data_IF_308731334986
#
_entry.id   IF_308731334986
#
_cell.length_a   1.000
_cell.length_b   1.000
_cell.length_c   1.000
_cell.angle_alpha   90.00
_cell.angle_beta   90.00
_cell.angle_gamma   90.00
#
_symmetry.space_group_name_H-M   'P 1'
#
loop_
_entity.id
_entity.type
_entity.pdbx_description
1 polymer ?
#
# COMPACT_ATOMS: atom_id res chain seq x y z
N UNK A 1 -9.01 24.69 -14.61
CA UNK A 1 -10.90 23.94 -14.27
C UNK A 1 -10.47 22.98 -14.38
N UNK A 2 -10.30 21.83 -13.30
CA UNK A 2 -10.47 20.56 -13.21
C UNK A 2 -11.15 19.70 -13.13
N UNK A 3 -11.53 18.54 -13.78
CA UNK A 3 -13.17 17.78 -13.35
C UNK A 3 -12.60 16.71 -12.83
N UNK A 4 -13.07 16.07 -11.62
CA UNK A 4 -12.72 14.73 -11.26
C UNK A 4 -14.30 14.08 -11.08
N UNK A 5 -14.08 12.75 -11.59
CA UNK A 5 -15.39 12.41 -11.87
C UNK A 5 -15.08 10.90 -10.92
N UNK A 6 -15.93 10.36 -9.81
CA UNK A 6 -15.52 9.50 -9.32
C UNK A 6 -16.75 8.78 -9.38
N UNK A 7 -16.70 7.09 -9.61
CA UNK A 7 -17.09 6.42 -9.75
C UNK A 7 -17.26 4.96 -8.98
N UNK A 8 -17.79 4.32 -8.13
CA UNK A 8 -17.34 3.09 -7.48
C UNK A 8 -18.81 2.20 -7.31
N UNK A 9 -18.33 0.62 -7.31
CA UNK A 9 -19.41 -0.29 -7.31
C UNK A 9 -19.61 -0.33 -5.95
N UNK A 10 -20.79 -0.27 -5.04
CA UNK A 10 -21.35 -0.48 -3.76
C UNK A 10 -22.26 -0.41 -3.50
N UNK A 11 -22.68 -2.04 -2.76
CA UNK A 11 -24.65 -2.48 -2.76
C UNK A 11 -24.41 -2.05 -0.87
N UNK A 12 -25.45 -0.81 -1.13
CA UNK A 12 -25.85 -0.24 0.35
C UNK A 12 -27.27 -0.87 0.53
N UNK A 13 -27.61 -0.86 1.94
CA UNK A 13 -28.96 -0.58 2.39
C UNK A 13 -29.46 0.37 2.43
N UNK A 14 -30.84 0.35 2.78
CA UNK A 14 -32.03 0.83 2.76
C UNK A 14 -31.84 2.31 3.96
N UNK A 15 -31.65 3.71 3.52
CA UNK A 15 -31.20 4.82 4.46
C UNK A 15 -29.96 5.07 4.17
N UNK A 16 -29.01 4.27 3.55
CA UNK A 16 -27.69 4.22 3.60
C UNK A 16 -27.07 5.59 2.54
N UNK A 17 -26.28 6.21 2.66
CA UNK A 17 -25.68 6.80 1.69
C UNK A 17 -23.41 6.60 1.61
N UNK A 18 -23.89 6.50 0.47
CA UNK A 18 -22.28 6.69 0.23
C UNK A 18 -21.48 7.83 0.09
N UNK A 19 -20.48 7.99 0.50
CA UNK A 19 -19.67 9.45 0.94
C UNK A 19 -18.82 9.42 0.42
N UNK A 20 -17.86 10.56 -0.20
CA UNK A 20 -16.45 10.39 -0.36
C UNK A 20 -15.80 11.30 0.39
N UNK A 21 -14.90 11.39 1.06
CA UNK A 21 -14.38 12.68 2.35
C UNK A 21 -12.67 12.52 1.75
N UNK A 22 -12.24 13.54 1.69
CA UNK A 22 -10.70 14.27 0.77
C UNK A 22 -10.16 15.73 1.14
N UNK A 23 -8.63 15.42 1.17
CA UNK A 23 -8.21 16.47 1.26
C UNK A 23 -8.30 18.00 0.99
N UNK A 24 -9.61 18.30 -0.37
CA UNK A 24 -9.49 19.10 -0.69
C UNK A 24 -11.02 20.07 -0.04
N UNK A 25 -11.49 20.72 -0.61
CA UNK A 25 -12.34 21.91 -0.15
C UNK A 25 -13.84 21.18 -0.19
N UNK A 26 -13.78 20.35 -2.20
CA UNK A 26 -14.89 20.01 -2.49
C UNK A 26 -15.16 18.25 -2.00
N UNK A 27 -14.28 18.00 -1.11
CA UNK A 27 -14.54 16.58 -0.70
C UNK A 27 -14.23 16.58 1.23
N UNK A 28 -14.61 18.30 1.30
CA UNK A 28 -14.88 18.22 3.11
C UNK A 28 -13.14 18.59 3.53
N UNK A 29 -12.24 18.51 3.16
CA UNK A 29 -11.20 18.38 3.76
C UNK A 29 -11.15 17.53 4.79
N UNK A 30 -10.84 16.14 4.72
CA UNK A 30 -11.20 14.97 5.29
C UNK A 30 -11.94 15.00 6.37
N UNK A 31 -12.83 16.06 6.56
CA UNK A 31 -13.95 16.24 7.17
C UNK A 31 -15.34 15.07 6.95
N UNK A 32 -15.84 14.11 7.80
CA UNK A 32 -16.86 13.17 7.21
C UNK A 32 -18.30 13.83 7.17
N UNK A 33 -17.87 15.04 8.35
CA UNK A 33 -19.60 15.91 8.24
C UNK A 33 -19.71 17.11 6.44
N UNK A 34 -18.56 16.98 6.24
CA UNK A 34 -18.99 17.93 4.99
C UNK A 34 -18.34 16.99 3.41
N UNK A 35 -18.21 15.96 4.03
CA UNK A 35 -18.15 15.20 3.22
C UNK A 35 -18.79 15.01 1.69
N UNK A 36 -18.37 14.82 0.38
CA UNK A 36 -19.13 14.46 -0.75
C UNK A 36 -19.95 13.49 -0.65
N UNK A 37 -21.68 13.80 -0.86
CA UNK A 37 -22.57 12.80 -1.05
C UNK A 37 -22.30 11.73 -2.55
N UNK A 38 -22.51 10.99 -2.95
CA UNK A 38 -22.65 10.06 -4.32
C UNK A 38 -24.23 10.26 -4.36
N UNK A 39 -24.48 10.05 -5.39
CA UNK A 39 -25.35 9.69 -6.12
C UNK A 39 -25.84 7.57 -6.69
N UNK A 40 -26.60 7.41 -7.09
CA UNK A 40 -26.88 6.32 -7.15
C UNK A 40 -28.52 5.94 -7.85
N UNK A 41 -28.88 5.27 -9.14
CA UNK A 41 -29.78 5.12 -9.72
C UNK A 41 -30.81 3.46 -9.43
N UNK A 42 -29.30 2.61 -8.82
CA UNK A 42 -29.71 1.23 -8.43
C UNK A 42 -29.37 1.08 -6.95
N UNK A 43 -29.09 1.52 -6.66
CA UNK A 43 -28.13 1.08 -5.00
C UNK A 43 -26.84 0.43 -5.52
N UNK A 44 -26.41 0.60 -6.24
CA UNK A 44 -24.88 -0.21 -6.72
C UNK A 44 -24.39 0.41 -7.03
N UNK A 45 -24.47 1.07 -8.21
CA UNK A 45 -23.43 1.97 -9.18
C UNK A 45 -23.65 3.39 -8.74
N UNK A 46 -21.95 4.12 -7.74
CA UNK A 46 -22.55 5.56 -7.21
C UNK A 46 -21.08 6.10 -8.38
N UNK A 47 -21.89 7.30 -8.27
CA UNK A 47 -21.07 8.11 -9.13
C UNK A 47 -21.12 9.97 -8.17
N UNK A 48 -20.50 10.63 -8.49
CA UNK A 48 -20.14 11.85 -8.48
C UNK A 48 -19.29 12.57 -9.16
N UNK A 49 -19.51 14.31 -9.49
CA UNK A 49 -18.40 15.14 -10.05
C UNK A 49 -18.12 16.08 -9.28
N UNK A 50 -16.88 16.74 -9.13
CA UNK A 50 -16.96 17.79 -8.65
C UNK A 50 -15.14 18.67 -9.61
N UNK A 51 -15.80 20.04 -9.41
CA UNK A 51 -15.16 20.92 -10.53
C UNK A 51 -14.23 21.84 -9.21
N UNK A 52 -12.69 21.60 -9.66
CA UNK A 52 -11.84 22.60 -9.19
C UNK A 52 -10.77 23.33 -9.41
N UNK A 53 -10.54 24.41 -9.04
CA UNK A 53 -10.17 25.80 -9.70
C UNK A 53 -8.78 25.39 -9.65
N UNK A 54 -7.85 25.20 -8.65
CA UNK A 54 -6.40 25.03 -8.34
C UNK A 54 -6.20 23.45 -8.20
N UNK A 55 -4.97 22.66 -8.49
CA UNK A 55 -4.87 21.80 -7.93
C UNK A 55 -3.45 21.95 -7.41
N UNK A 56 -3.66 21.25 -6.33
CA UNK A 56 -2.49 21.34 -5.16
C UNK A 56 -1.28 20.61 -5.69
N UNK A 57 -0.11 21.07 -4.98
CA UNK A 57 1.23 20.30 -5.21
C UNK A 57 1.67 19.24 -4.49
N UNK A 58 0.46 18.57 -3.13
CA UNK A 58 0.59 17.36 -2.78
C UNK A 58 -0.46 16.52 -3.43
N UNK A 59 -0.44 15.08 -3.42
CA UNK A 59 -1.80 14.19 -3.72
C UNK A 59 -3.20 14.19 -3.50
N UNK A 60 -3.78 14.31 -4.15
CA UNK A 60 -4.96 14.00 -3.05
C UNK A 60 -5.17 13.03 -2.41
N UNK A 61 -5.75 13.25 -1.44
CA UNK A 61 -5.80 11.87 -0.21
C UNK A 61 -7.29 12.06 -0.10
N UNK A 62 -8.06 10.86 -0.24
CA UNK A 62 -9.50 10.10 -0.31
C UNK A 62 -10.02 9.28 0.11
N UNK A 63 -10.89 9.48 0.72
CA UNK A 63 -11.35 7.71 1.01
C UNK A 63 -12.86 7.47 1.36
N UNK A 64 -13.42 6.33 1.30
CA UNK A 64 -15.29 6.26 0.86
C UNK A 64 -15.49 5.68 2.55
N UNK A 65 -16.63 6.14 2.33
CA UNK A 65 -17.28 5.60 3.64
C UNK A 65 -19.09 5.90 3.50
N UNK A 66 -19.55 4.89 4.22
CA UNK A 66 -21.28 4.60 4.68
C UNK A 66 -21.40 5.40 5.41
N UNK A 67 -23.00 6.66 5.47
CA UNK A 67 -23.32 7.15 6.83
C UNK A 67 -24.77 6.98 6.45
N UNK A 68 -24.94 6.87 8.00
CA UNK A 68 -26.19 6.49 8.00
C UNK A 68 -27.19 7.28 9.17
N UNK A 69 -28.67 8.02 9.22
CA UNK A 69 -28.66 8.96 10.27
C UNK A 69 -28.23 9.77 10.58
N UNK A 70 -26.80 10.42 9.84
CA UNK A 70 -25.85 11.14 10.15
C UNK A 70 -24.62 10.76 10.58
N UNK A 71 -25.09 9.09 10.90
CA UNK A 71 -23.88 8.51 11.62
C UNK A 71 -22.83 7.84 10.40
N UNK A 72 -21.16 7.68 10.53
CA UNK A 72 -20.27 6.61 9.91
C UNK A 72 -21.03 5.11 9.94
N UNK A 73 -21.20 4.55 9.61
CA UNK A 73 -21.47 3.07 10.06
C UNK A 73 -20.39 2.37 9.29
N UNK A 74 -19.69 2.72 8.44
CA UNK A 74 -18.53 1.65 7.71
C UNK A 74 -17.18 2.88 7.10
N UNK A 75 -16.26 2.66 7.00
CA UNK A 75 -15.07 2.86 7.03
C UNK A 75 -14.39 2.13 5.78
N UNK A 76 -13.97 2.41 4.37
CA UNK A 76 -13.17 1.94 4.15
C UNK A 76 -11.49 1.22 4.22
N UNK A 77 -10.77 0.38 4.62
CA UNK A 77 -10.09 0.25 4.97
C UNK A 77 -8.52 1.22 5.14
N UNK A 78 -7.60 1.60 5.82
CA UNK A 78 -6.94 2.20 5.58
C UNK A 78 -5.35 1.83 4.66
N UNK A 79 -4.87 2.36 4.57
CA UNK A 79 -4.24 3.58 4.23
C UNK A 79 -5.71 4.67 3.42
N UNK A 80 -5.72 5.81 3.47
CA UNK A 80 -6.76 6.34 2.31
C UNK A 80 -6.00 6.42 0.90
N UNK A 81 -6.09 6.66 -0.39
CA UNK A 81 -6.29 6.75 -1.58
C UNK A 81 -5.44 7.78 -1.56
N UNK A 82 -4.38 8.00 -2.75
CA UNK A 82 -3.48 8.95 -3.05
C UNK A 82 -3.32 9.05 -4.94
N UNK A 83 -4.04 10.03 -5.20
CA UNK A 83 -4.08 10.36 -7.05
C UNK A 83 -3.01 11.60 -6.73
N UNK A 84 -2.43 11.72 -7.81
CA UNK A 84 -1.55 13.42 -7.97
C UNK A 84 -2.14 13.61 -9.61
N UNK A 85 -2.92 15.36 -8.61
CA UNK A 85 -4.22 15.76 -9.81
C UNK A 85 -2.83 16.25 -10.80
N UNK A 86 -3.58 17.07 -11.87
CA UNK A 86 -3.03 17.80 -12.43
C UNK A 86 -3.63 18.96 -13.42
N UNK A 87 -3.30 20.39 -13.68
CA UNK A 87 -4.15 21.18 -13.43
C UNK A 87 -4.81 21.10 -15.35
N UNK A 88 -6.31 21.70 -15.59
CA UNK A 88 -6.88 21.90 -17.20
C UNK A 88 -6.87 20.29 -17.53
N UNK A 89 -7.18 18.91 -16.25
CA UNK A 89 -6.85 17.41 -16.71
C UNK A 89 -8.58 16.97 -16.08
N UNK A 90 -9.00 16.21 -17.03
CA UNK A 90 -10.34 15.98 -16.57
C UNK A 90 -10.01 14.26 -16.50
N UNK A 91 -10.24 14.40 -14.87
CA UNK A 91 -10.02 12.39 -14.14
C UNK A 91 -11.47 11.72 -14.06
N UNK A 92 -11.42 10.53 -14.84
CA UNK A 92 -12.36 9.40 -14.60
C UNK A 92 -12.00 8.05 -13.59
N UNK A 93 -12.44 8.34 -12.05
CA UNK A 93 -11.61 7.59 -11.20
C UNK A 93 -12.87 6.49 -11.20
N UNK A 94 -12.49 5.42 -11.21
CA UNK A 94 -13.17 3.83 -10.97
C UNK A 94 -12.58 3.22 -9.65
N UNK A 95 -12.81 3.59 -8.79
CA UNK A 95 -13.00 3.17 -7.36
C UNK A 95 -13.17 1.49 -7.29
N UNK A 96 -12.65 1.48 -6.50
CA UNK A 96 -13.11 -0.41 -6.01
C UNK A 96 -12.99 -0.46 -4.60
N UNK A 97 -13.84 -0.66 -3.83
CA UNK A 97 -14.35 -0.57 -2.28
C UNK A 97 -12.74 -1.29 -1.56
N UNK A 98 -12.19 -0.90 -0.71
CA UNK A 98 -11.31 -1.60 0.11
C UNK A 98 -11.35 -2.00 1.32
N UNK A 99 -11.96 -3.42 0.60
CA UNK A 99 -11.94 -4.19 2.32
C UNK A 99 -10.72 -4.60 3.01
N UNK A 100 -11.43 -4.65 4.33
CA UNK A 100 -9.98 -5.26 5.40
C UNK A 100 -9.44 -6.91 5.11
N UNK A 101 -8.62 -6.74 4.90
CA UNK A 101 -7.76 -8.65 4.15
C UNK A 101 -7.24 -8.77 5.19
N UNK A 102 -7.11 -10.53 5.80
CA UNK A 102 -6.31 -11.46 6.29
C UNK A 102 -4.73 -11.21 6.50
N UNK A 103 -4.25 -10.54 5.26
CA UNK A 103 -2.99 -9.75 5.26
C UNK A 103 -2.86 -8.63 5.52
N UNK A 104 -3.88 -7.81 6.56
CA UNK A 104 -3.52 -6.45 7.22
C UNK A 104 -2.33 -6.69 7.84
N UNK A 105 -1.43 -7.79 8.40
CA UNK A 105 -0.19 -7.78 9.42
C UNK A 105 0.82 -7.07 8.53
N UNK A 106 0.90 -6.89 7.10
CA UNK A 106 1.65 -7.12 6.03
C UNK A 106 2.11 -5.10 5.65
N UNK A 107 1.11 -4.77 6.69
CA UNK A 107 1.18 -3.37 6.80
C UNK A 107 1.76 -2.83 7.77
N UNK A 108 2.03 -3.76 9.01
CA UNK A 108 2.78 -3.04 9.74
C UNK A 108 4.42 -3.03 9.93
N UNK A 109 5.46 -2.06 10.97
CA UNK A 109 6.53 -1.59 10.64
C UNK A 109 7.65 -2.76 10.33
N UNK A 110 7.01 -4.02 10.93
CA UNK A 110 7.99 -5.38 10.60
C UNK A 110 7.58 -5.41 9.66
N UNK A 111 7.06 -5.59 8.73
CA UNK A 111 6.71 -5.53 7.15
C UNK A 111 7.04 -4.82 6.65
N UNK A 112 6.82 -3.31 6.36
CA UNK A 112 6.60 -2.13 5.67
C UNK A 112 8.47 -2.13 5.84
N UNK A 113 9.04 -1.67 6.89
CA UNK A 113 9.85 -1.01 7.20
C UNK A 113 11.49 -2.29 7.32
N UNK A 114 10.88 -3.19 7.51
CA UNK A 114 12.21 -4.70 7.46
C UNK A 114 12.01 -5.44 6.69
N UNK A 115 10.87 -6.26 6.86
CA UNK A 115 11.04 -7.41 6.14
C UNK A 115 10.52 -7.38 4.73
N UNK A 116 9.76 -6.80 4.16
CA UNK A 116 9.91 -6.11 2.39
C UNK A 116 10.13 -4.58 2.14
N UNK A 117 10.73 -4.01 3.04
CA UNK A 117 10.94 -2.87 2.91
C UNK A 117 11.41 -2.48 1.69
N UNK A 118 10.86 -1.87 1.01
CA UNK A 118 11.44 -1.06 -0.35
C UNK A 118 11.06 0.75 -0.49
N UNK A 119 11.79 1.00 -1.09
CA UNK A 119 11.76 2.71 -1.27
C UNK A 119 10.30 3.22 -1.81
N UNK A 120 9.97 3.40 -1.58
CA UNK A 120 8.92 4.42 -2.24
C UNK A 120 8.86 5.40 -3.17
N UNK A 121 8.39 5.52 -4.32
CA UNK A 121 8.46 6.52 -5.25
C UNK A 121 7.27 7.60 -5.05
N UNK A 122 7.91 8.80 -5.44
CA UNK A 122 6.82 9.96 -5.84
C UNK A 122 5.95 9.68 -6.89
N UNK A 123 4.45 10.14 -5.98
CA UNK A 123 3.16 10.16 -6.93
C UNK A 123 3.66 11.03 -8.14
N UNK A 124 3.69 10.49 -9.53
CA UNK A 124 4.21 11.51 -10.61
C UNK A 124 2.57 11.97 -11.01
N UNK A 125 2.52 13.19 -11.37
CA UNK A 125 1.23 13.99 -12.32
C UNK A 125 1.25 12.76 -13.29
N UNK A 126 -0.24 12.53 -14.09
CA UNK A 126 0.11 12.31 -15.47
C UNK A 126 1.00 12.92 -16.70
N UNK A 127 1.55 12.21 -17.59
CA UNK A 127 2.28 13.16 -18.33
C UNK A 127 1.71 12.93 -19.90
N UNK A 128 0.74 12.20 -20.43
CA UNK A 128 0.04 11.74 -21.57
C UNK A 128 -1.32 12.83 -21.59
N UNK A 129 -1.48 13.20 -23.15
CA UNK A 129 -2.84 14.19 -23.06
C UNK A 129 -3.82 13.02 -23.30
N UNK A 130 -3.78 11.32 -23.02
CA UNK A 130 -4.73 10.76 -22.94
C UNK A 130 -4.00 9.55 -21.82
N UNK A 131 -4.07 9.41 -20.66
CA UNK A 131 -3.65 8.27 -19.51
C UNK A 131 -4.47 7.74 -19.09
N UNK A 132 -3.94 6.28 -18.99
CA UNK A 132 -4.69 5.15 -18.03
C UNK A 132 -3.81 4.97 -16.89
N UNK A 133 -4.30 5.13 -15.56
CA UNK A 133 -3.47 5.09 -14.52
C UNK A 133 -4.30 3.93 -13.78
N UNK A 134 -3.38 3.22 -13.39
CA UNK A 134 -3.41 1.84 -13.20
C UNK A 134 -3.00 1.92 -11.28
N UNK A 135 -4.00 1.68 -10.45
CA UNK A 135 -3.40 1.63 -8.80
C UNK A 135 -3.51 0.20 -8.35
N UNK A 136 -2.36 -0.93 -8.12
CA UNK A 136 -2.69 -1.54 -7.62
C UNK A 136 -2.15 -2.03 -6.23
N UNK A 137 -3.78 -2.68 -5.55
CA UNK A 137 -2.81 -3.22 -3.72
C UNK A 137 -2.45 -4.37 -4.03
N UNK A 138 -1.11 -4.54 -4.04
CA UNK A 138 0.06 -5.54 -3.76
C UNK A 138 0.86 -5.72 -2.56
N UNK A 139 0.96 -6.04 -1.26
CA UNK A 139 1.15 -6.16 -0.55
C UNK A 139 2.66 -7.45 -0.11
N UNK A 140 2.46 -8.20 -1.43
CA UNK A 140 3.08 -9.75 -0.90
C UNK A 140 4.71 -9.28 -1.72
N UNK A 141 5.02 -8.33 -2.21
CA UNK A 141 6.43 -7.92 -2.58
C UNK A 141 7.84 -7.75 -1.76
N UNK A 142 8.20 -8.44 -2.27
CA UNK A 142 9.68 -9.32 -1.11
C UNK A 142 10.50 -7.95 -1.77
N UNK A 143 11.64 -7.69 -0.98
CA UNK A 143 12.97 -6.73 -1.25
C UNK A 143 13.27 -6.53 -2.72
N UNK A 144 13.55 -7.98 -3.07
CA UNK A 144 14.33 -8.07 -4.48
C UNK A 144 13.48 -8.26 -5.80
N UNK A 145 11.66 -7.64 -5.60
CA UNK A 145 10.83 -8.04 -6.35
C UNK A 145 10.53 -6.83 -6.63
N UNK A 146 9.73 -6.79 -7.47
CA UNK A 146 8.55 -5.40 -7.99
C UNK A 146 7.18 -6.26 -8.76
N UNK A 147 6.44 -5.22 -8.91
CA UNK A 147 5.33 -5.53 -9.59
C UNK A 147 5.21 -5.02 -11.13
N UNK A 148 4.99 -5.77 -11.87
CA UNK A 148 4.99 -5.73 -13.41
C UNK A 148 3.85 -5.31 -14.10
N UNK A 149 3.20 -4.51 -15.24
CA UNK A 149 2.07 -5.18 -16.39
C UNK A 149 2.49 -5.52 -17.39
N UNK A 150 1.67 -6.57 -18.19
CA UNK A 150 1.97 -7.22 -19.25
C UNK A 150 0.90 -7.39 -20.02
N UNK A 151 0.36 -7.44 -21.24
CA UNK A 151 -0.41 -8.05 -21.72
C UNK A 151 -0.35 -8.21 -23.94
N UNK A 152 -1.56 -7.90 -24.48
CA UNK A 152 -1.67 -7.86 -25.48
C UNK A 152 -1.09 -6.50 -25.84
N UNK A 153 -0.71 -6.17 -27.18
CA UNK A 153 -0.27 -5.21 -27.75
C UNK A 153 1.42 -4.48 -27.43
N UNK A 154 1.96 -3.92 -28.02
CA UNK A 154 3.17 -3.36 -28.21
C UNK A 154 3.34 -2.45 -26.73
N UNK A 155 2.45 -1.96 -26.61
CA UNK A 155 2.65 -0.72 -25.21
C UNK A 155 2.77 -1.58 -24.18
N UNK A 156 1.95 -2.89 -23.94
CA UNK A 156 2.54 -3.85 -22.94
C UNK A 156 3.15 -5.03 -22.83
N UNK A 157 4.31 -4.82 -24.20
CA UNK A 157 4.78 -6.09 -24.23
C UNK A 157 4.83 -7.03 -24.96
N UNK A 158 3.47 -7.62 -25.24
CA UNK A 158 3.26 -8.55 -26.25
C UNK A 158 3.31 -10.06 -25.16
N UNK A 159 2.92 -10.09 -23.77
CA UNK A 159 3.29 -10.78 -22.49
C UNK A 159 4.58 -11.53 -22.63
N UNK A 160 5.81 -10.38 -23.11
CA UNK A 160 7.24 -10.45 -22.72
C UNK A 160 7.62 -9.90 -21.06
N UNK A 161 7.86 -10.49 -20.52
CA UNK A 161 8.36 -9.71 -19.59
C UNK A 161 9.62 -8.67 -19.65
N UNK A 162 10.40 -9.40 -20.27
CA UNK A 162 11.49 -8.33 -20.78
C UNK A 162 11.05 -6.78 -21.00
N UNK A 163 10.31 -6.83 -21.77
CA UNK A 163 8.95 -5.99 -22.30
C UNK A 163 7.64 -5.31 -21.22
N UNK A 164 7.77 -6.11 -20.35
CA UNK A 164 6.69 -5.86 -19.06
C UNK A 164 6.86 -4.01 -18.33
N UNK A 165 6.07 -3.55 -18.07
CA UNK A 165 6.24 -2.32 -17.55
C UNK A 165 6.33 -2.06 -15.87
N UNK A 166 7.23 -1.53 -15.33
CA UNK A 166 7.12 -2.17 -14.02
C UNK A 166 6.08 -0.92 -13.50
N UNK A 167 5.77 -1.38 -12.56
CA UNK A 167 4.93 0.06 -11.66
C UNK A 167 5.96 0.27 -10.49
N UNK A 168 5.48 1.81 -10.30
CA UNK A 168 6.07 2.33 -9.15
C UNK A 168 5.54 2.09 -7.73
N UNK A 169 6.49 1.73 -6.53
CA UNK A 169 5.63 1.00 -5.02
C UNK A 169 5.45 3.01 -4.54
N UNK A 170 4.23 3.83 -4.59
CA UNK A 170 3.63 4.61 -4.14
C UNK A 170 3.83 4.74 -2.81
N UNK A 171 2.90 3.78 -1.97
CA UNK A 171 2.93 3.84 -0.58
C UNK A 171 3.00 2.42 -0.62
N UNK A 172 2.78 1.73 1.07
CA UNK A 172 3.43 0.38 1.35
C UNK A 172 1.75 -0.72 0.76
N UNK A 173 2.19 -1.14 -0.31
CA UNK A 173 1.66 -2.36 -0.74
C UNK A 173 0.63 -1.82 -1.94
N UNK A 174 1.01 -0.44 -2.22
CA UNK A 174 0.28 0.17 -3.32
C UNK A 174 0.77 0.54 -4.62
N UNK A 175 0.84 0.38 -5.56
CA UNK A 175 1.34 0.22 -6.70
C UNK A 175 0.72 0.64 -7.97
N UNK A 176 1.62 2.28 -8.77
CA UNK A 176 1.28 2.62 -9.36
C UNK A 176 1.93 2.63 -10.96
N UNK A 177 0.79 2.71 -12.15
CA UNK A 177 1.54 2.56 -13.35
C UNK A 177 0.57 3.76 -14.45
N UNK A 178 1.47 4.48 -15.21
CA UNK A 178 0.83 5.13 -15.58
C UNK A 178 0.80 4.70 -17.44
N UNK A 179 -0.24 4.39 -18.13
CA UNK A 179 -0.05 3.77 -19.27
C UNK A 179 -0.61 5.06 -20.50
N UNK A 180 0.28 5.74 -21.46
CA UNK A 180 0.00 6.20 -22.62
C UNK A 180 -1.38 5.51 -23.42
N UNK A 181 -2.47 6.02 -23.12
CA UNK A 181 -3.87 5.68 -23.46
C UNK A 181 -4.25 5.69 -24.86
N UNK A 182 -3.22 6.93 -25.97
CA UNK A 182 -3.91 7.19 -26.73
C UNK A 182 -3.91 5.77 -27.77
N UNK A 183 -2.74 5.01 -28.16
CA UNK A 183 -3.11 3.71 -29.08
C UNK A 183 -3.43 2.68 -28.72
N UNK A 184 -4.25 2.41 -27.19
CA UNK A 184 -4.16 0.72 -26.82
C UNK A 184 -5.59 0.78 -26.81
N UNK A 185 -6.35 0.00 -28.19
CA UNK A 185 -7.49 -0.68 -27.78
C UNK A 185 -8.20 -0.85 -26.74
N UNK A 186 -9.35 -0.45 -26.64
CA UNK A 186 -10.13 -0.77 -25.52
C UNK A 186 -10.87 -2.16 -25.56
N UNK A 187 -10.18 -3.29 -24.35
CA UNK A 187 -10.31 -4.08 -24.58
C UNK A 187 -8.94 -5.47 -24.83
N UNK A 188 -8.35 -4.54 -24.38
CA UNK A 188 -6.53 -5.42 -24.36
C UNK A 188 -6.81 -5.89 -22.92
N UNK A 189 -6.68 -7.98 -23.22
CA UNK A 189 -6.07 -8.07 -22.15
C UNK A 189 -4.78 -7.89 -21.78
N UNK A 190 -4.68 -7.81 -20.40
CA UNK A 190 -3.51 -7.53 -19.36
C UNK A 190 -3.20 -8.28 -18.53
N UNK A 191 -2.35 -8.29 -17.39
CA UNK A 191 -2.23 -8.94 -16.30
C UNK A 191 -1.15 -8.48 -15.50
N UNK A 192 -0.98 -8.60 -13.94
CA UNK A 192 0.09 -8.60 -13.58
C UNK A 192 0.98 -9.36 -13.13
N UNK A 193 2.26 -9.13 -12.71
CA UNK A 193 3.21 -9.69 -12.50
C UNK A 193 3.91 -9.73 -10.98
N UNK A 194 4.45 -10.49 -10.11
CA UNK A 194 5.71 -10.15 -8.89
C UNK A 194 6.73 -10.71 -9.58
N UNK A 195 7.93 -10.05 -9.73
CA UNK A 195 9.06 -10.74 -10.66
C UNK A 195 9.87 -9.88 -9.96
N UNK A 196 11.25 -11.13 -9.98
CA UNK A 196 12.82 -10.95 -9.64
C UNK A 196 13.01 -9.60 -10.05
N UNK A 197 13.55 -8.55 -9.38
CA UNK A 197 14.82 -7.28 -10.25
C UNK A 197 15.97 -7.88 -10.56
N UNK A 198 16.64 -8.63 -10.48
CA UNK A 198 18.04 -9.06 -11.12
C UNK A 198 17.79 -9.54 -12.69
N UNK A 199 16.92 -10.87 -12.59
CA UNK A 199 16.92 -11.73 -13.47
C UNK A 199 15.35 -12.18 -14.43
N UNK A 200 14.37 -11.83 -13.71
CA UNK A 200 13.27 -12.39 -13.91
C UNK A 200 12.90 -14.13 -13.60
N UNK A 201 14.08 -14.25 -12.54
CA UNK A 201 13.96 -16.16 -12.36
C UNK A 201 13.39 -16.35 -11.73
N UNK A 202 12.33 -15.85 -10.41
CA UNK A 202 11.22 -15.62 -10.27
C UNK A 202 9.61 -14.52 -10.63
N UNK A 203 9.09 -15.58 -10.64
CA UNK A 203 7.69 -14.92 -11.41
C UNK A 203 6.17 -15.21 -10.95
N UNK A 204 5.84 -14.52 -10.24
CA UNK A 204 4.27 -14.43 -9.58
C UNK A 204 3.57 -14.45 -10.72
N UNK A 205 2.59 -14.79 -10.93
CA UNK A 205 1.29 -14.06 -12.04
C UNK A 205 0.04 -13.87 -10.53
N UNK A 206 -0.57 -13.06 -10.69
CA UNK A 206 -1.91 -12.87 -10.41
C UNK A 206 -2.47 -13.77 -10.60
N UNK A 207 -3.43 -14.65 -9.94
CA UNK A 207 -4.81 -15.81 -10.21
C UNK A 207 -5.67 -15.37 -10.96
N UNK A 208 -6.22 -16.19 -11.25
CA UNK A 208 -7.31 -16.30 -12.56
C UNK A 208 -6.97 -15.75 -14.43
N UNK A 209 -8.07 -15.16 -14.84
CA UNK A 209 -8.43 -14.74 -15.80
C UNK A 209 -8.07 -13.43 -16.07
N UNK A 210 -7.20 -13.15 -17.49
CA UNK A 210 -6.70 -11.75 -17.50
C UNK A 210 -7.92 -10.72 -17.27
N UNK A 211 -6.83 -9.46 -17.29
CA UNK A 211 -7.64 -8.30 -16.57
C UNK A 211 -8.04 -7.76 -18.18
N UNK A 212 -9.33 -7.20 -18.03
CA UNK A 212 -9.11 -6.50 -19.35
C UNK A 212 -9.08 -5.08 -19.18
N UNK A 213 -8.35 -3.86 -20.09
CA UNK A 213 -8.03 -2.79 -19.99
C UNK A 213 -9.26 -2.16 -20.84
N UNK A 214 -9.99 -1.47 -20.07
CA UNK A 214 -11.12 -0.06 -20.49
C UNK A 214 -10.82 1.04 -20.95
N UNK A 215 -10.38 1.35 -22.27
CA UNK A 215 -10.07 2.54 -22.29
C UNK A 215 -11.29 3.61 -23.13
N UNK A 216 -11.21 4.52 -22.32
CA UNK A 216 -12.63 5.61 -23.37
C UNK A 216 -12.32 6.11 -24.30
N UNK A 217 -13.17 5.94 -25.23
CA UNK A 217 -12.65 6.17 -26.99
C UNK A 217 -13.16 7.02 -26.94
N UNK A 218 -13.72 7.93 -26.18
CA UNK A 218 -13.87 9.86 -26.52
C UNK A 218 -12.82 10.34 -26.81
N UNK A 219 -12.79 11.37 -28.24
CA UNK A 219 -12.01 11.89 -28.75
C UNK A 219 -11.95 13.30 -27.70
N UNK A 220 -11.90 13.37 -26.60
CA UNK A 220 -11.88 14.96 -26.08
C UNK A 220 -10.67 15.67 -26.48
N UNK A 221 -10.86 17.06 -26.09
CA UNK A 221 -10.19 18.10 -26.74
C UNK A 221 -8.90 18.13 -25.83
N UNK A 222 -9.24 17.97 -24.48
CA UNK A 222 -9.15 17.79 -22.89
C UNK A 222 -7.74 17.28 -22.86
N UNK A 223 -6.86 17.15 -21.97
CA UNK A 223 -6.26 15.99 -21.38
C UNK A 223 -7.01 15.40 -20.27
N UNK A 224 -7.14 14.30 -20.57
CA UNK A 224 -7.99 12.72 -19.86
C UNK A 224 -7.08 11.86 -19.39
N UNK A 225 -7.72 11.59 -17.50
CA UNK A 225 -6.85 10.44 -16.97
C UNK A 225 -8.02 9.93 -16.75
N UNK A 226 -7.97 8.37 -17.26
CA UNK A 226 -9.03 7.40 -16.48
C UNK A 226 -7.90 6.67 -15.41
N UNK A 227 -8.95 6.27 -14.75
CA UNK A 227 -8.39 5.61 -13.66
C UNK A 227 -8.63 4.71 -12.94
N UNK A 228 -8.35 3.27 -12.60
CA UNK A 228 -8.50 2.04 -11.85
C UNK A 228 -7.78 2.30 -10.31
N UNK A 229 -8.40 2.10 -9.36
CA UNK A 229 -8.11 2.80 -8.10
C UNK A 229 -8.56 1.78 -7.23
N UNK A 230 -7.56 1.21 -6.64
CA UNK A 230 -7.71 0.00 -5.82
C UNK A 230 -7.49 -1.26 -5.94
N UNK A 231 -7.08 -1.65 -7.15
CA UNK A 231 -7.12 -3.07 -7.81
C UNK A 231 -6.59 -3.85 -6.91
N UNK A 232 -7.04 -4.77 -6.75
CA UNK A 232 -6.52 -6.11 -5.84
C UNK A 232 -5.29 -6.92 -6.16
N UNK A 233 -4.46 -7.08 -6.20
CA UNK A 233 -3.47 -8.37 -7.07
C UNK A 233 -4.44 -9.56 -6.42
N UNK A 234 -4.52 -10.73 -7.25
CA UNK A 234 -5.07 -11.74 -7.00
C UNK A 234 -4.33 -12.79 -6.39
N UNK A 235 -3.88 -13.34 -5.36
CA UNK A 235 -2.99 -14.30 -4.43
C UNK A 235 -3.80 -14.59 -3.87
N UNK A 236 -3.81 -15.83 -3.56
CA UNK A 236 -5.33 -16.21 -3.08
C UNK A 236 -4.85 -17.10 -1.28
N UNK A 237 -3.49 -17.67 -1.77
CA UNK A 237 -2.63 -18.43 -0.82
C UNK A 237 -1.50 -18.17 -0.13
N UNK A 238 -1.31 -16.53 -0.66
CA UNK A 238 0.03 -16.02 -0.02
C UNK A 238 0.00 -16.49 1.48
N UNK A 239 1.71 -17.27 1.80
CA UNK A 239 2.03 -17.47 3.22
C UNK A 239 3.12 -16.93 3.85
N UNK A 240 3.62 -15.75 4.03
CA UNK A 240 4.65 -15.55 5.02
C UNK A 240 5.32 -16.47 5.98
N UNK A 241 6.68 -17.06 5.36
CA UNK A 241 7.42 -17.84 6.80
C UNK A 241 8.86 -17.25 7.06
N UNK A 242 8.72 -17.09 8.19
CA UNK A 242 9.86 -16.74 9.39
C UNK A 242 10.78 -17.40 10.27
N UNK A 243 12.27 -17.34 10.06
CA UNK A 243 12.86 -18.03 11.26
C UNK A 243 13.37 -16.61 11.72
N UNK A 244 13.56 -16.84 12.96
CA UNK A 244 14.48 -16.04 14.80
C UNK A 244 14.34 -17.01 15.27
N UNK A 245 15.27 -16.22 16.17
CA UNK A 245 15.96 -16.18 17.45
C UNK A 245 15.73 -15.52 18.52
N UNK A 246 15.34 -16.64 19.58
CA UNK A 246 14.98 -15.97 21.01
C UNK A 246 16.04 -15.58 21.80
N UNK A 247 16.84 -14.44 22.52
CA UNK A 247 17.62 -14.68 23.06
C UNK A 247 17.65 -13.47 24.01
N UNK A 248 18.40 -13.40 25.46
CA UNK A 248 18.72 -12.64 26.52
C UNK A 248 19.79 -12.01 26.09
N UNK A 249 19.80 -10.64 26.33
CA UNK A 249 20.91 -9.62 26.13
C UNK A 249 21.76 -10.01 27.33
N UNK A 250 21.79 -10.29 28.64
CA UNK A 250 22.82 -11.20 29.14
C UNK A 250 23.65 -12.35 29.11
N UNK A 251 23.13 -13.49 28.26
CA UNK A 251 23.57 -14.23 27.42
C UNK A 251 24.67 -13.65 26.36
N UNK A 252 25.01 -12.65 26.15
CA UNK A 252 25.69 -12.62 24.27
C UNK A 252 27.06 -12.20 25.44
N UNK A 253 28.03 -12.88 24.48
CA UNK A 253 29.60 -13.00 25.18
C UNK A 253 30.51 -12.68 23.49
N UNK A 254 31.12 -11.46 24.09
CA UNK A 254 32.31 -11.28 22.78
C UNK A 254 33.68 -10.72 23.37
N UNK A 255 34.42 -11.04 22.96
CA UNK A 255 36.07 -10.94 23.35
C UNK A 255 35.96 -9.18 23.11
N UNK A 256 35.45 -7.88 23.43
CA UNK A 256 35.26 -6.92 23.39
C UNK A 256 34.67 -6.63 24.57
N UNK A 257 33.72 -7.51 25.21
CA UNK A 257 32.62 -7.18 26.15
C UNK A 257 33.54 -7.80 27.81
N UNK A 258 32.96 -7.31 28.67
CA UNK A 258 32.86 -7.82 30.02
C UNK A 258 32.07 -9.06 30.32
N UNK A 259 31.59 -10.10 29.23
CA UNK A 259 31.47 -11.01 29.25
C UNK A 259 29.62 -11.15 29.63
N UNK A 260 29.08 -9.87 30.09
CA UNK A 260 27.79 -9.75 30.91
C UNK A 260 26.08 -9.78 30.16
N UNK A 261 26.77 -9.44 28.45
CA UNK A 261 26.43 -9.29 27.50
C UNK A 261 25.42 -7.53 27.78
N UNK A 262 25.74 -6.74 26.71
CA UNK A 262 25.91 -5.14 26.28
C UNK A 262 24.98 -5.38 25.36
N UNK A 263 24.72 -4.00 24.69
CA UNK A 263 23.72 -3.21 23.46
C UNK A 263 25.11 -3.35 22.59
N UNK A 264 26.28 -3.85 22.74
CA UNK A 264 27.28 -3.55 21.26
C UNK A 264 28.02 -5.11 21.20
N UNK A 265 27.38 -6.13 21.83
CA UNK A 265 27.29 -7.47 21.40
C UNK A 265 25.99 -7.79 20.73
N UNK A 266 25.10 -6.66 20.44
CA UNK A 266 23.90 -7.23 19.66
C UNK A 266 24.30 -7.10 18.33
N UNK A 267 25.40 -6.52 17.81
CA UNK A 267 25.73 -6.19 17.02
C UNK A 267 26.30 -7.19 15.98
N UNK A 268 26.96 -8.00 16.84
CA UNK A 268 27.54 -9.31 16.38
C UNK A 268 27.12 -10.80 16.48
N UNK A 269 25.70 -9.99 17.18
CA UNK A 269 24.03 -11.08 16.86
C UNK A 269 23.63 -10.76 16.15
N UNK A 270 23.60 -9.77 14.75
CA UNK A 270 22.68 -9.41 13.79
C UNK A 270 23.60 -9.88 13.13
N UNK A 271 25.13 -9.72 13.17
CA UNK A 271 25.98 -10.02 11.99
C UNK A 271 25.36 -11.62 11.94
N UNK A 272 25.69 -12.60 12.71
CA UNK A 272 25.21 -14.08 13.22
C UNK A 272 23.95 -14.21 12.76
N UNK A 273 22.95 -13.67 12.73
CA UNK A 273 21.55 -13.66 12.41
C UNK A 273 21.17 -13.38 10.90
N UNK A 274 22.13 -12.74 10.36
CA UNK A 274 22.34 -12.42 9.42
C UNK A 274 23.22 -13.25 8.48
N UNK A 275 23.88 -14.33 8.89
CA UNK A 275 24.85 -15.45 7.87
C UNK A 275 24.25 -16.76 8.35
N UNK A 276 22.99 -16.59 9.17
CA UNK A 276 22.41 -17.59 9.45
C UNK A 276 21.03 -17.81 8.84
N UNK A 277 20.33 -16.86 7.55
CA UNK A 277 19.28 -16.14 7.39
C UNK A 277 18.09 -16.15 8.37
N UNK A 278 17.93 -15.79 9.50
CA UNK A 278 17.24 -14.93 10.65
C UNK A 278 16.27 -13.63 9.74
N UNK A 279 15.29 -14.15 10.22
CA UNK A 279 14.27 -12.90 9.68
C UNK A 279 14.21 -12.31 10.95
N UNK A 280 14.82 -12.13 12.02
CA UNK A 280 14.18 -11.59 13.70
C UNK A 280 14.66 -12.13 14.84
N UNK A 281 14.80 -11.26 15.28
CA UNK A 281 15.74 -11.28 16.54
C UNK A 281 14.63 -10.84 17.79
N UNK A 282 14.39 -12.11 18.60
CA UNK A 282 13.50 -11.67 19.92
C UNK A 282 14.57 -11.42 21.48
N UNK A 283 14.40 -10.20 21.86
CA UNK A 283 15.84 -9.99 22.26
C UNK A 283 14.42 -10.00 23.86
N UNK A 284 14.58 -10.73 25.34
CA UNK A 284 14.56 -10.64 26.58
C UNK A 284 14.24 -9.44 26.95
N UNK A 285 12.99 -9.21 28.19
CA UNK A 285 12.91 -8.03 28.78
C UNK A 285 14.67 -7.49 28.98
N UNK A 286 14.90 -6.33 28.77
CA UNK A 286 15.85 -5.43 28.78
C UNK A 286 15.39 -4.36 29.90
N UNK A 287 14.14 -4.41 30.37
CA UNK A 287 13.87 -3.29 31.63
C UNK A 287 14.76 -3.51 32.59
N UNK A 288 14.77 -2.29 33.35
CA UNK A 288 15.18 -1.88 34.85
C UNK A 288 14.51 -2.79 35.66
N UNK A 289 15.10 -3.32 36.63
CA UNK A 289 14.60 -5.18 37.49
C UNK A 289 15.20 -4.67 38.79
N UNK A 290 15.94 -3.47 39.03
CA UNK A 290 16.80 -3.36 40.19
C UNK A 290 16.24 -2.73 41.55
N UNK A 291 15.17 -3.81 41.96
CA UNK A 291 14.10 -3.52 43.28
C UNK A 291 14.81 -3.63 44.57
N UNK A 292 15.89 -4.22 44.75
CA UNK A 292 16.72 -4.98 45.64
C UNK A 292 17.77 -4.60 46.19
N UNK A 293 18.58 -4.25 44.84
CA UNK A 293 20.00 -4.19 44.40
C UNK A 293 20.53 -6.13 45.29
N UNK A 294 20.02 -6.70 44.75
CA UNK A 294 20.27 -8.47 45.14
C UNK A 294 20.71 -8.98 43.81
N UNK A 295 21.07 -9.89 43.98
CA UNK A 295 21.44 -11.45 42.76
C UNK A 295 20.01 -11.57 42.05
N UNK A 296 18.77 -11.40 42.87
CA UNK A 296 17.35 -11.83 42.66
C UNK A 296 16.97 -10.73 41.28
N UNK A 297 17.49 -9.13 41.63
CA UNK A 297 17.06 -8.64 40.27
C UNK A 297 17.59 -8.89 38.82
N UNK A 298 18.51 -9.92 38.66
CA UNK A 298 18.48 -10.25 37.76
C UNK A 298 17.57 -11.30 37.12
N UNK A 299 16.47 -11.55 37.38
CA UNK A 299 15.09 -11.98 36.94
C UNK A 299 14.45 -11.18 35.61
N UNK A 300 14.70 -11.17 34.32
CA UNK A 300 14.14 -10.11 33.37
C UNK A 300 12.91 -9.60 33.30
N UNK A 301 11.74 -10.91 34.12
CA UNK A 301 10.49 -10.19 34.12
C UNK A 301 10.43 -9.72 35.28
N UNK A 302 11.28 -9.51 36.35
CA UNK A 302 10.56 -8.23 37.25
C UNK A 302 10.61 -6.80 37.21
N UNK A 303 10.35 -6.35 36.45
CA UNK A 303 10.69 -5.28 35.57
C UNK A 303 10.13 -4.11 36.80
N UNK A 304 11.05 -2.74 36.98
CA UNK A 304 10.08 -2.01 37.98
C UNK A 304 9.96 -0.73 37.51
N UNK A 305 10.42 -1.07 36.08
CA UNK A 305 10.41 0.14 34.64
C UNK A 305 10.32 0.00 33.35
N UNK A 306 9.35 -0.12 32.68
CA UNK A 306 8.95 0.08 31.75
C UNK A 306 9.60 0.76 30.45
N UNK A 307 10.11 2.28 31.17
CA UNK A 307 10.61 3.67 30.63
C UNK A 307 12.04 3.63 30.80
N UNK A 308 12.75 2.55 31.69
CA UNK A 308 14.17 2.68 31.82
C UNK A 308 14.67 0.90 31.06
N UNK A 309 16.12 0.85 31.02
CA UNK A 309 16.37 -0.17 30.61
C UNK A 309 17.40 -0.25 31.83
N UNK A 310 17.71 -1.66 32.10
CA UNK A 310 18.80 -2.28 32.94
C UNK A 310 19.96 -1.87 33.53
N UNK A 311 20.51 -1.13 34.25
CA UNK A 311 21.51 -0.27 34.77
C UNK A 311 23.09 -0.95 34.12
N UNK A 312 22.73 -2.10 34.28
CA UNK A 312 23.81 -3.59 34.18
C UNK A 312 24.65 -3.32 35.40
#
# INVERSE_FOLDING_TARGET
MTVLKFNIEYKTQWGEELCVAGSIPQLGELNEDDALVLSTINGVDWNSEVQIKSVDKEPLDYYYFVRKDGYTQRREHTPNRQIKLSVNTDFTIQDYWKEETYHSYLYTSVFTECVFKQPLQSIASPKHKKSKLLNVICPYVKKTEYVVITGEGERLGNWDLKKALPLSLVRYGEWQVELNALNIPSGTPYKFAIVDSCNFSKVHWEEGENRILHIDKSTQKRKSVSVDMGLTYKYSFFQWKGKGVSIPLFSLRSEESAGIGDFHDLKKMVDWSVATDQDMIQILPINDTTSTASWTDSYPYSSISIFAFNPI
#
